data_IF_584120419793
#
_entry.id   IF_584120419793
#
_cell.length_a   1.000
_cell.length_b   1.000
_cell.length_c   1.000
_cell.angle_alpha   90.00
_cell.angle_beta   90.00
_cell.angle_gamma   90.00
#
_symmetry.space_group_name_H-M   'P 1'
#
loop_
_entity.id
_entity.type
_entity.pdbx_description
1 polymer ?
#
# COMPACT_ATOMS: atom_id res chain seq x y z
N UNK A 1 -17.14 -20.33 20.04
CA UNK A 1 -17.76 -19.32 21.33
C UNK A 1 -19.85 -19.08 20.78
N UNK A 2 -20.37 -19.30 21.36
CA UNK A 2 -21.62 -18.71 21.69
C UNK A 2 -22.17 -18.86 20.27
N UNK A 3 -21.86 -17.67 19.93
CA UNK A 3 -22.58 -16.63 18.73
C UNK A 3 -22.36 -17.56 17.43
N UNK A 4 -20.68 -17.85 17.24
CA UNK A 4 -20.51 -19.24 16.09
C UNK A 4 -21.50 -20.28 16.15
N UNK A 5 -21.93 -20.76 17.22
CA UNK A 5 -22.88 -22.40 17.54
C UNK A 5 -24.28 -21.79 16.84
N UNK A 6 -24.57 -20.66 16.90
CA UNK A 6 -25.84 -19.84 16.70
C UNK A 6 -25.85 -19.82 15.33
N UNK A 7 -24.98 -19.25 14.77
CA UNK A 7 -25.00 -19.08 12.95
C UNK A 7 -24.81 -20.24 12.16
N UNK A 8 -24.16 -21.09 12.67
CA UNK A 8 -24.12 -22.66 12.12
C UNK A 8 -25.43 -22.95 12.13
N UNK A 9 -26.39 -22.74 12.99
CA UNK A 9 -27.88 -23.24 13.21
C UNK A 9 -29.06 -22.60 12.33
N UNK A 10 -28.40 -21.08 12.63
CA UNK A 10 -29.05 -20.29 11.57
C UNK A 10 -29.51 -20.57 10.27
N UNK A 11 -27.54 -21.01 9.63
CA UNK A 11 -27.44 -21.47 8.24
C UNK A 11 -27.62 -23.36 7.99
N UNK A 12 -28.06 -23.70 8.64
CA UNK A 12 -29.06 -24.92 8.81
C UNK A 12 -30.53 -25.10 9.00
N UNK A 13 -30.95 -23.83 9.00
CA UNK A 13 -32.40 -24.07 9.46
C UNK A 13 -32.79 -24.79 10.84
N UNK A 14 -32.11 -24.93 11.40
CA UNK A 14 -32.26 -25.81 12.74
C UNK A 14 -32.30 -25.13 14.38
N UNK A 15 -33.28 -25.77 14.92
CA UNK A 15 -33.51 -24.91 16.32
C UNK A 15 -32.48 -25.86 17.70
N UNK A 16 -31.98 -25.28 18.44
CA UNK A 16 -30.96 -25.53 19.13
C UNK A 16 -31.99 -26.21 20.05
N UNK A 17 -31.56 -27.89 20.70
CA UNK A 17 -32.40 -29.17 20.87
C UNK A 17 -31.65 -28.74 22.86
N UNK A 18 -32.68 -29.68 23.04
CA UNK A 18 -32.66 -29.24 24.65
C UNK A 18 -30.94 -29.62 25.17
N UNK A 19 -30.63 -30.40 25.28
CA UNK A 19 -28.71 -30.89 25.29
C UNK A 19 -28.12 -29.50 24.69
N UNK A 20 -28.14 -28.75 23.83
CA UNK A 20 -27.28 -27.74 23.53
C UNK A 20 -27.64 -26.43 24.45
N UNK A 21 -29.16 -26.21 24.75
CA UNK A 21 -29.38 -25.27 25.43
C UNK A 21 -28.92 -25.63 27.33
N UNK A 22 -28.91 -26.74 27.08
CA UNK A 22 -28.62 -26.76 28.96
C UNK A 22 -27.07 -26.60 28.77
N UNK A 23 -26.13 -27.52 28.28
CA UNK A 23 -24.80 -27.02 27.91
C UNK A 23 -24.60 -25.51 28.42
N UNK A 24 -25.11 -24.48 27.48
CA UNK A 24 -24.77 -23.40 27.64
C UNK A 24 -25.13 -22.70 28.73
N UNK A 25 -26.43 -22.48 29.15
CA UNK A 25 -26.86 -22.24 30.19
C UNK A 25 -26.17 -22.29 31.27
N UNK A 26 -25.40 -23.47 31.39
CA UNK A 26 -24.55 -24.12 31.93
C UNK A 26 -23.27 -23.29 32.39
N UNK A 27 -22.83 -23.60 31.39
CA UNK A 27 -21.55 -23.05 31.02
C UNK A 27 -21.52 -21.47 30.90
N UNK A 28 -22.30 -21.25 30.90
CA UNK A 28 -22.12 -19.33 30.90
C UNK A 28 -23.32 -18.50 32.18
N UNK A 29 -23.64 -19.71 33.47
CA UNK A 29 -24.22 -19.63 34.34
C UNK A 29 -25.39 -18.22 34.39
N UNK A 30 -26.24 -18.70 33.15
CA UNK A 30 -27.21 -17.93 32.68
C UNK A 30 -28.88 -18.30 32.81
N UNK A 31 -29.48 -17.48 33.60
CA UNK A 31 -30.78 -17.90 34.10
C UNK A 31 -31.59 -17.48 32.63
N UNK A 32 -30.92 -17.59 31.45
CA UNK A 32 -31.56 -17.30 30.55
C UNK A 32 -31.63 -18.36 29.59
N UNK A 33 -32.40 -19.73 30.16
CA UNK A 33 -32.57 -21.02 29.38
C UNK A 33 -34.21 -20.95 28.45
N UNK A 34 -34.85 -20.08 28.48
CA UNK A 34 -36.08 -19.22 27.84
C UNK A 34 -35.58 -18.75 25.88
N UNK A 35 -34.59 -17.51 26.74
CA UNK A 35 -33.75 -16.82 25.55
C UNK A 35 -33.33 -18.16 24.48
N UNK A 36 -32.09 -18.79 25.05
CA UNK A 36 -31.67 -19.82 24.07
C UNK A 36 -32.57 -21.06 23.34
N UNK A 37 -34.07 -20.83 23.64
CA UNK A 37 -34.92 -21.59 22.93
C UNK A 37 -35.53 -20.65 21.76
N UNK A 38 -34.88 -19.24 21.61
CA UNK A 38 -35.82 -18.61 21.04
C UNK A 38 -35.47 -18.73 19.24
N UNK A 39 -35.57 -18.36 18.09
CA UNK A 39 -35.38 -18.19 16.76
C UNK A 39 -34.01 -17.81 16.65
N UNK A 40 -32.54 -18.38 15.91
CA UNK A 40 -31.52 -18.42 16.06
C UNK A 40 -30.87 -16.81 15.53
N UNK A 41 -31.78 -16.37 14.20
CA UNK A 41 -31.27 -14.70 13.93
C UNK A 41 -31.52 -14.26 14.97
N UNK A 42 -32.99 -13.77 16.01
CA UNK A 42 -33.05 -13.24 17.05
C UNK A 42 -32.15 -13.29 18.16
N UNK A 43 -31.17 -14.37 18.70
CA UNK A 43 -30.79 -14.77 19.72
C UNK A 43 -29.09 -14.70 19.23
N UNK A 44 -29.03 -14.64 17.80
CA UNK A 44 -27.63 -13.65 16.93
C UNK A 44 -27.74 -12.46 17.12
N UNK A 45 -28.68 -12.19 16.48
CA UNK A 45 -28.93 -10.31 16.35
C UNK A 45 -28.81 -10.07 18.13
N UNK A 46 -29.11 -10.25 18.97
CA UNK A 46 -29.13 -10.12 20.32
C UNK A 46 -27.70 -10.04 21.17
N UNK A 47 -27.39 -10.96 20.86
CA UNK A 47 -25.89 -11.45 21.19
C UNK A 47 -24.68 -10.63 20.72
N UNK A 48 -24.99 -9.97 19.47
CA UNK A 48 -24.23 -8.92 18.67
C UNK A 48 -24.10 -8.30 18.86
N UNK A 49 -25.49 -7.67 19.33
CA UNK A 49 -25.89 -6.09 20.06
C UNK A 49 -25.05 -6.20 21.33
N UNK A 50 -25.48 -6.82 22.50
CA UNK A 50 -25.09 -7.23 23.49
C UNK A 50 -22.80 -7.10 23.47
N UNK A 51 -22.32 -7.54 22.68
CA UNK A 51 -21.33 -8.05 22.30
C UNK A 51 -20.51 -6.52 21.89
N UNK A 52 -21.10 -6.20 21.26
CA UNK A 52 -20.67 -4.73 20.05
C UNK A 52 -20.66 -3.52 21.69
N UNK A 53 -21.71 -3.50 21.89
CA UNK A 53 -21.98 -2.81 22.92
C UNK A 53 -21.58 -2.57 24.22
N UNK A 54 -21.04 -4.27 24.71
CA UNK A 54 -19.84 -4.29 25.66
C UNK A 54 -18.95 -3.75 25.55
N UNK A 55 -18.02 -4.14 23.93
CA UNK A 55 -17.11 -3.91 23.81
C UNK A 55 -16.60 -2.32 23.19
N UNK A 56 -17.77 -1.84 22.94
CA UNK A 56 -17.68 -0.14 23.07
C UNK A 56 -17.20 0.20 23.93
N UNK A 57 -17.92 -0.01 25.26
CA UNK A 57 -17.92 -0.07 26.54
C UNK A 57 -16.70 0.29 27.40
N UNK A 58 -15.78 -0.90 27.28
CA UNK A 58 -14.40 -1.18 27.16
C UNK A 58 -13.25 -0.50 26.41
N UNK A 59 -13.62 0.00 24.91
CA UNK A 59 -12.65 0.76 24.35
C UNK A 59 -12.82 2.09 24.85
N UNK A 60 -14.16 2.92 25.29
CA UNK A 60 -14.44 4.08 26.08
C UNK A 60 -13.62 4.36 27.06
N UNK A 61 -13.58 3.28 27.78
CA UNK A 61 -12.84 3.23 29.30
C UNK A 61 -11.09 2.95 28.81
N UNK A 62 -10.83 2.35 27.92
CA UNK A 62 -9.62 2.08 27.56
C UNK A 62 -9.36 3.42 27.37
N UNK A 63 -9.74 4.09 26.25
CA UNK A 63 -9.41 5.29 25.71
C UNK A 63 -9.63 6.29 26.53
N UNK A 64 -10.35 6.65 27.38
CA UNK A 64 -10.42 7.89 28.84
C UNK A 64 -9.18 7.75 29.54
N UNK A 65 -8.77 6.38 30.01
CA UNK A 65 -7.33 5.94 30.79
C UNK A 65 -6.42 6.44 30.00
N UNK A 66 -5.86 6.45 28.48
CA UNK A 66 -4.97 6.83 27.59
C UNK A 66 -5.23 8.52 27.63
N UNK A 67 -6.56 8.78 27.35
CA UNK A 67 -6.47 10.42 27.39
C UNK A 67 -6.06 11.15 28.75
N UNK A 68 -6.63 10.18 29.56
CA UNK A 68 -5.83 11.10 31.42
C UNK A 68 -4.69 11.32 31.12
N UNK A 69 -4.07 9.97 31.03
CA UNK A 69 -2.40 9.76 30.72
C UNK A 69 -1.71 10.95 30.00
N UNK A 70 -2.57 11.02 29.02
CA UNK A 70 -1.50 12.02 27.65
C UNK A 70 -1.94 13.26 28.64
N UNK A 71 -3.15 13.75 28.95
CA UNK A 71 -3.32 15.12 29.21
C UNK A 71 -2.31 15.61 30.36
N UNK A 72 -1.96 14.34 32.04
CA UNK A 72 -0.97 14.76 32.51
C UNK A 72 0.18 14.36 32.58
N UNK A 73 0.56 14.01 31.24
CA UNK A 73 1.98 14.24 30.47
C UNK A 73 2.36 14.80 29.95
N UNK A 74 1.51 16.29 29.28
CA UNK A 74 1.51 17.71 28.83
C UNK A 74 2.67 17.54 27.70
N UNK A 75 2.09 16.12 26.74
CA UNK A 75 3.23 16.30 25.99
C UNK A 75 3.46 17.03 25.17
N UNK A 76 2.44 17.97 24.97
CA UNK A 76 2.39 18.99 23.70
C UNK A 76 3.51 20.47 24.45
N UNK A 77 3.16 20.47 25.71
CA UNK A 77 3.63 21.62 25.75
C UNK A 77 5.37 21.07 25.90
N UNK A 78 5.88 19.93 26.86
CA UNK A 78 7.19 19.01 26.63
C UNK A 78 7.45 18.95 25.67
N UNK A 79 7.06 18.46 24.29
CA UNK A 79 7.33 18.40 22.62
C UNK A 79 7.98 20.28 22.18
N UNK A 80 6.80 21.15 22.58
CA UNK A 80 7.63 22.66 22.02
C UNK A 80 8.53 22.88 23.47
N UNK A 81 8.82 22.75 24.70
CA UNK A 81 10.07 22.80 25.01
C UNK A 81 11.41 22.07 24.92
N UNK A 82 11.16 21.11 24.09
CA UNK A 82 11.93 20.19 24.01
C UNK A 82 12.94 20.92 22.17
N UNK A 83 11.47 21.35 21.62
CA UNK A 83 12.03 21.67 20.42
C UNK A 83 13.06 23.22 20.51
N UNK A 84 12.42 24.00 21.48
CA UNK A 84 12.55 25.11 22.06
C UNK A 84 14.08 25.27 22.12
N UNK A 85 14.36 24.32 23.58
CA UNK A 85 15.62 24.16 23.30
C UNK A 85 16.71 23.30 22.88
N UNK A 86 16.23 22.61 21.86
CA UNK A 86 17.04 22.07 21.13
C UNK A 86 17.45 23.13 19.88
N UNK A 87 16.52 24.05 19.49
CA UNK A 87 17.15 25.05 18.60
C UNK A 87 17.91 26.12 19.35
N UNK A 88 17.54 26.63 20.62
CA UNK A 88 18.41 27.00 21.22
C UNK A 88 20.06 26.60 21.75
N UNK A 89 20.29 25.45 21.71
CA UNK A 89 21.59 24.51 21.62
C UNK A 89 21.81 24.42 20.07
N UNK A 90 21.22 24.44 19.02
CA UNK A 90 22.17 24.45 17.77
C UNK A 90 22.32 25.72 17.48
N UNK A 91 21.59 26.84 17.65
CA UNK A 91 21.99 28.17 17.66
C UNK A 91 23.18 28.86 17.92
N UNK A 92 23.21 28.26 19.38
CA UNK A 92 24.66 28.28 19.90
C UNK A 92 25.71 28.09 20.28
N UNK A 93 25.24 26.15 19.34
CA UNK A 93 26.64 25.87 18.82
C UNK A 93 27.12 26.30 17.03
N UNK A 94 26.36 27.07 16.43
CA UNK A 94 26.26 27.44 15.14
C UNK A 94 27.31 29.15 15.19
N UNK A 95 26.34 30.09 16.45
CA UNK A 95 27.44 30.88 16.56
C UNK A 95 28.36 31.30 17.23
N UNK A 96 28.82 29.85 18.05
CA UNK A 96 30.53 29.75 18.59
C UNK A 96 31.21 29.18 17.38
N UNK A 97 30.82 28.51 16.14
CA UNK A 97 31.39 27.86 15.25
C UNK A 97 31.86 29.13 14.40
N UNK A 98 31.00 30.10 14.04
CA UNK A 98 31.08 30.94 12.82
C UNK A 98 31.17 32.66 13.55
N UNK A 99 31.62 32.94 14.55
CA UNK A 99 32.06 34.05 15.34
C UNK A 99 33.27 34.78 15.16
N UNK A 100 33.90 34.17 14.06
CA UNK A 100 35.58 34.62 14.05
C UNK A 100 35.84 34.25 12.65
N UNK A 101 35.06 34.97 11.89
CA UNK A 101 35.52 34.83 10.06
C UNK A 101 34.42 34.22 9.30
N UNK A 102 34.76 34.44 8.00
CA UNK A 102 34.02 34.22 7.00
C UNK A 102 34.14 32.36 6.38
N UNK A 103 33.06 32.47 6.21
CA UNK A 103 32.51 30.58 6.06
C UNK A 103 33.62 30.19 4.96
N UNK A 104 34.44 28.83 4.98
CA UNK A 104 35.20 28.27 3.88
C UNK A 104 34.45 28.14 2.59
N UNK A 105 34.21 28.26 1.88
CA UNK A 105 33.76 28.14 0.08
C UNK A 105 34.52 27.32 -0.11
N UNK A 106 33.35 26.01 -0.92
CA UNK A 106 34.23 24.98 -1.57
C UNK A 106 33.27 24.59 -2.89
N UNK A 107 33.95 24.09 -4.32
CA UNK A 107 33.44 23.75 -5.33
C UNK A 107 33.84 22.67 -4.90
N UNK A 108 33.02 21.38 -5.93
CA UNK A 108 32.68 20.28 -6.25
C UNK A 108 34.17 19.80 -6.22
N UNK A 109 35.21 20.52 -6.91
CA UNK A 109 36.23 20.24 -7.03
C UNK A 109 37.09 20.05 -5.72
N UNK A 110 36.56 20.77 -4.75
CA UNK A 110 37.36 20.88 -3.48
C UNK A 110 37.32 19.48 -2.80
N UNK A 111 36.25 18.63 -3.02
CA UNK A 111 35.88 18.08 -1.95
C UNK A 111 36.92 16.94 -1.84
N UNK A 112 36.88 16.27 -2.96
CA UNK A 112 38.40 14.89 -2.81
C UNK A 112 39.41 15.82 -1.76
N UNK A 113 40.23 16.83 -2.57
CA UNK A 113 41.62 17.10 -1.96
C UNK A 113 41.21 17.72 -0.99
N UNK A 114 40.43 18.24 -0.41
CA UNK A 114 40.17 18.92 0.91
C UNK A 114 39.03 18.54 1.82
N UNK A 115 38.86 16.88 1.74
CA UNK A 115 37.77 16.38 2.26
C UNK A 115 37.59 16.51 3.41
N UNK A 116 38.76 16.38 4.10
CA UNK A 116 38.80 16.90 6.24
C UNK A 116 38.24 18.01 6.14
N UNK A 117 38.66 19.32 5.77
CA UNK A 117 38.22 20.89 5.53
C UNK A 117 36.77 20.81 5.49
N UNK A 118 36.28 20.08 3.85
CA UNK A 118 35.10 20.14 3.58
C UNK A 118 33.85 19.49 4.58
N UNK A 119 34.40 17.89 5.05
CA UNK A 119 33.36 17.89 6.19
C UNK A 119 33.40 18.22 7.28
N UNK A 120 34.27 18.57 7.85
CA UNK A 120 34.05 19.57 9.04
C UNK A 120 33.31 21.24 8.95
N UNK A 121 33.24 20.99 8.28
CA UNK A 121 32.18 22.74 7.60
C UNK A 121 30.51 21.95 7.01
N UNK A 122 31.08 20.74 6.24
CA UNK A 122 29.63 20.12 5.44
C UNK A 122 29.31 18.68 6.41
N UNK A 123 29.50 18.98 7.92
CA UNK A 123 29.31 16.78 7.85
C UNK A 123 28.18 15.92 7.44
N UNK A 124 27.30 17.19 6.64
CA UNK A 124 26.18 15.94 6.11
C UNK A 124 26.38 15.85 4.75
N UNK A 125 26.41 15.15 3.56
CA UNK A 125 26.71 14.82 2.48
C UNK A 125 25.09 14.12 1.72
N UNK A 126 24.78 14.83 1.20
CA UNK A 126 23.55 13.56 0.39
C UNK A 126 24.22 13.61 -1.13
N UNK A 127 24.18 12.41 -1.34
CA UNK A 127 24.35 11.56 -2.82
C UNK A 127 23.38 10.57 -3.26
N UNK A 128 23.65 10.12 -4.29
CA UNK A 128 23.38 8.63 -4.25
C UNK A 128 24.32 7.78 -4.47
N UNK A 129 24.37 6.76 -4.13
CA UNK A 129 24.73 5.24 -3.40
C UNK A 129 25.54 4.57 -4.93
N UNK A 130 25.40 4.97 -5.85
CA UNK A 130 26.44 4.99 -6.82
C UNK A 130 27.93 6.01 -6.75
N UNK A 131 27.24 7.21 -6.13
CA UNK A 131 28.74 8.46 -6.23
C UNK A 131 28.60 8.87 -5.02
N UNK A 132 28.44 8.06 -3.75
CA UNK A 132 29.08 8.28 -2.29
C UNK A 132 30.36 8.41 -2.03
N UNK A 133 31.32 7.34 -2.76
CA UNK A 133 32.55 7.01 -2.57
C UNK A 133 33.51 7.76 -3.31
N UNK A 134 32.51 8.16 -4.31
CA UNK A 134 33.43 9.51 -5.13
C UNK A 134 33.15 11.36 -3.99
N UNK A 135 32.50 11.10 -3.35
CA UNK A 135 32.85 12.62 -2.81
C UNK A 135 33.81 13.11 -1.81
N UNK A 136 34.52 12.13 -1.58
CA UNK A 136 35.56 12.00 -0.39
C UNK A 136 36.75 11.33 -0.96
N UNK A 137 37.70 11.74 -0.54
CA UNK A 137 39.14 10.88 -1.05
C UNK A 137 39.05 9.46 -0.25
N UNK A 138 40.00 8.88 -1.19
CA UNK A 138 40.25 6.99 -0.82
C UNK A 138 39.79 7.01 0.27
N UNK A 139 41.00 7.65 1.29
CA UNK A 139 41.85 7.75 2.51
C UNK A 139 40.58 8.49 3.90
N UNK A 140 39.96 8.59 3.34
CA UNK A 140 38.55 9.13 4.54
C UNK A 140 37.82 8.27 4.08
N UNK A 141 36.73 8.08 5.32
CA UNK A 141 35.81 7.38 5.67
C UNK A 141 34.45 8.03 6.19
N UNK A 142 33.30 8.18 6.03
CA UNK A 142 32.10 8.80 6.95
C UNK A 142 31.70 7.67 8.54
N UNK A 143 31.48 8.65 9.10
CA UNK A 143 31.25 7.59 10.22
C UNK A 143 30.18 7.13 10.22
N UNK A 144 28.79 7.47 9.34
CA UNK A 144 27.76 6.79 9.45
C UNK A 144 27.38 6.88 7.70
N UNK A 145 27.13 6.02 6.96
CA UNK A 145 25.92 6.34 5.69
C UNK A 145 24.60 5.52 6.33
N UNK A 146 23.58 6.51 6.14
CA UNK A 146 22.26 6.64 6.01
C UNK A 146 21.43 6.15 4.53
N UNK A 147 21.46 5.04 4.31
CA UNK A 147 20.37 4.56 3.33
C UNK A 147 19.10 4.50 3.03
N UNK A 148 18.47 5.37 2.05
CA UNK A 148 16.46 5.67 2.32
C UNK A 148 16.77 4.75 1.36
N UNK A 149 15.80 4.12 1.36
CA UNK A 149 14.86 3.19 0.29
C UNK A 149 15.49 2.06 -0.68
N UNK A 150 16.35 1.45 0.75
CA UNK A 150 17.21 0.20 0.68
C UNK A 150 16.56 -1.35 -0.05
N UNK A 151 15.43 -1.05 -0.06
CA UNK A 151 14.82 -2.20 -0.80
C UNK A 151 14.60 -2.28 -2.43
N UNK A 152 15.29 -0.85 -2.70
CA UNK A 152 15.22 -0.06 -4.24
C UNK A 152 16.61 -0.46 -4.81
N UNK A 153 17.57 -0.80 -3.67
CA UNK A 153 18.90 -0.39 -4.70
C UNK A 153 19.63 -2.02 -4.37
N UNK A 154 20.26 -2.36 -5.17
CA UNK A 154 21.10 -3.60 -5.73
C UNK A 154 22.24 -4.01 -4.83
N UNK A 155 22.49 -5.25 -4.89
CA UNK A 155 23.95 -5.62 -3.69
C UNK A 155 24.63 -4.49 -4.04
N UNK A 156 25.26 -4.88 -5.37
CA UNK A 156 26.33 -4.01 -5.79
C UNK A 156 26.74 -2.55 -5.60
N UNK A 157 26.23 -1.47 -5.91
CA UNK A 157 25.76 -0.47 -5.52
C UNK A 157 25.61 -0.19 -3.75
N UNK A 158 25.11 -1.23 -3.09
CA UNK A 158 24.55 -1.08 -1.69
C UNK A 158 26.10 -1.24 -1.01
N UNK A 159 26.75 -2.53 -1.64
CA UNK A 159 28.07 -2.43 -0.79
C UNK A 159 29.08 -1.20 -1.37
N UNK A 160 29.53 -1.05 -2.41
CA UNK A 160 29.69 0.14 -3.00
C UNK A 160 29.78 1.17 -1.76
N UNK A 161 28.46 1.65 -1.29
CA UNK A 161 27.97 2.67 -0.33
C UNK A 161 28.86 2.24 1.08
N UNK A 162 28.25 1.36 1.49
CA UNK A 162 28.91 0.77 2.57
C UNK A 162 30.57 0.96 2.66
N UNK A 163 31.33 0.52 1.52
CA UNK A 163 33.03 0.44 1.82
C UNK A 163 33.24 1.98 2.06
N UNK A 164 31.98 2.85 1.99
CA UNK A 164 32.50 4.42 2.26
C UNK A 164 32.35 4.69 3.85
N UNK A 165 31.82 4.40 4.82
CA UNK A 165 31.43 4.55 6.00
C UNK A 165 31.63 3.53 7.08
N UNK A 166 32.04 3.72 8.63
CA UNK A 166 32.07 2.73 9.52
C UNK A 166 30.96 2.45 9.85
N UNK A 167 29.81 3.24 10.59
CA UNK A 167 28.60 2.85 10.46
C UNK A 167 27.76 2.71 9.64
N UNK A 168 26.43 1.97 9.37
CA UNK A 168 25.49 2.05 8.42
C UNK A 168 24.36 2.15 9.11
N UNK A 169 23.08 2.63 8.75
CA UNK A 169 21.74 2.99 8.76
C UNK A 169 20.92 2.55 7.27
N UNK A 170 20.63 1.50 7.42
CA UNK A 170 19.87 1.15 6.26
C UNK A 170 18.09 1.19 6.42
N UNK A 171 17.75 1.95 5.73
CA UNK A 171 16.11 2.00 5.62
C UNK A 171 15.65 1.60 4.73
N UNK A 172 14.43 1.06 4.83
CA UNK A 172 13.74 0.59 3.35
C UNK A 172 12.34 -0.47 4.09
N UNK A 173 11.69 -0.74 3.24
CA UNK A 173 10.42 -1.63 3.28
C UNK A 173 10.14 -2.84 2.61
N UNK A 174 10.45 -4.09 2.70
CA UNK A 174 10.16 -5.25 2.68
C UNK A 174 9.02 -5.76 2.20
N UNK A 175 7.84 -4.56 2.60
CA UNK A 175 6.65 -4.49 1.98
C UNK A 175 6.64 -3.30 0.50
N UNK A 176 7.67 -3.07 0.41
CA UNK A 176 7.56 -2.09 -0.86
C UNK A 176 8.54 -2.77 -2.00
N UNK A 177 8.31 -2.45 -3.05
CA UNK A 177 8.80 -2.69 -4.39
C UNK A 177 10.33 -2.69 -4.43
N UNK A 178 11.03 -4.22 -4.60
CA UNK A 178 11.96 -4.22 -4.70
C UNK A 178 13.21 -3.51 -5.77
N UNK A 179 14.24 -3.71 -5.73
CA UNK A 179 14.85 -3.47 -6.88
C UNK A 179 14.27 -4.44 -8.27
N UNK A 180 14.57 -3.57 -9.45
CA UNK A 180 13.97 -4.56 -10.59
C UNK A 180 15.30 -5.32 -11.32
N UNK A 181 15.04 -6.48 -11.51
CA UNK A 181 16.21 -7.34 -12.17
C UNK A 181 15.60 -8.09 -13.52
N UNK A 182 16.20 -7.66 -14.53
CA UNK A 182 15.55 -8.41 -16.15
C UNK A 182 15.83 -9.83 -15.52
N UNK A 183 15.08 -10.25 -16.66
CA UNK A 183 15.25 -12.14 -16.79
C UNK A 183 16.58 -11.97 -17.40
N UNK A 184 17.51 -11.48 -18.28
CA UNK A 184 18.65 -11.33 -18.85
C UNK A 184 19.73 -11.11 -17.62
N UNK A 185 19.60 -10.08 -16.76
CA UNK A 185 20.65 -10.00 -15.80
C UNK A 185 20.32 -10.96 -15.07
N UNK A 186 19.31 -11.84 -14.44
CA UNK A 186 19.22 -12.67 -13.98
C UNK A 186 20.08 -14.02 -14.22
N UNK A 187 20.00 -14.33 -15.29
CA UNK A 187 20.62 -15.63 -16.15
C UNK A 187 22.17 -15.15 -16.05
N UNK A 188 22.78 -13.77 -15.86
CA UNK A 188 24.06 -13.33 -15.62
C UNK A 188 24.48 -13.53 -14.48
N UNK A 189 23.95 -12.99 -13.49
CA UNK A 189 24.08 -12.91 -12.10
C UNK A 189 23.97 -14.88 -11.65
N UNK A 190 23.18 -15.21 -11.90
CA UNK A 190 22.81 -16.65 -11.65
C UNK A 190 24.45 -17.56 -11.71
N UNK A 191 24.92 -16.96 -13.15
CA UNK A 191 25.97 -17.66 -13.56
C UNK A 191 27.33 -17.40 -13.04
N UNK A 192 27.23 -15.68 -12.70
CA UNK A 192 28.56 -15.42 -11.48
C UNK A 192 28.35 -16.14 -9.79
N UNK A 193 26.94 -16.23 -9.62
CA UNK A 193 26.51 -16.75 -8.44
C UNK A 193 27.61 -18.14 -8.11
N UNK A 194 27.10 -18.42 -9.30
CA UNK A 194 27.68 -20.60 -9.43
C UNK A 194 29.42 -20.40 -9.65
N UNK A 195 29.86 -19.43 -10.41
CA UNK A 195 31.16 -19.74 -10.62
C UNK A 195 32.25 -19.50 -9.88
N UNK A 196 31.45 -18.03 -8.98
CA UNK A 196 32.31 -17.81 -7.92
C UNK A 196 31.95 -18.27 -6.42
N UNK A 197 31.04 -19.36 -6.46
CA UNK A 197 30.19 -19.71 -5.00
C UNK A 197 29.62 -18.95 -4.28
N UNK A 198 29.00 -17.73 -4.38
CA UNK A 198 28.67 -16.52 -3.71
C UNK A 198 27.16 -17.52 -2.87
N UNK A 199 27.02 -17.01 -1.55
CA UNK A 199 26.09 -17.62 -0.45
C UNK A 199 24.55 -17.28 -1.29
N UNK A 200 23.67 -18.09 -0.82
CA UNK A 200 22.32 -17.31 -1.45
C UNK A 200 21.82 -15.79 -0.91
N UNK A 201 22.04 -15.85 0.50
CA UNK A 201 22.39 -14.11 0.95
C UNK A 201 22.34 -13.19 0.24
N UNK A 202 23.55 -13.12 -0.51
CA UNK A 202 24.16 -12.46 -1.71
C UNK A 202 24.33 -12.41 -3.33
N UNK A 203 22.91 -13.65 -3.37
CA UNK A 203 22.03 -13.11 -4.17
C UNK A 203 21.52 -12.39 -4.91
N UNK A 204 22.63 -11.63 -6.04
CA UNK A 204 21.97 -10.54 -6.14
C UNK A 204 20.85 -10.55 -7.14
N UNK A 205 20.08 -11.84 -8.14
CA UNK A 205 19.20 -11.77 -8.63
C UNK A 205 17.71 -11.85 -8.60
N UNK A 206 17.80 -12.55 -6.46
CA UNK A 206 16.76 -12.56 -5.81
C UNK A 206 16.42 -11.74 -4.88
N UNK A 207 17.64 -11.38 -4.40
CA UNK A 207 17.24 -10.18 -2.96
C UNK A 207 17.59 -8.65 -3.32
N UNK A 208 17.06 -7.69 -2.98
CA UNK A 208 17.56 -6.18 -2.56
C UNK A 208 18.82 -6.23 -1.75
N UNK A 209 19.49 -5.16 -1.91
CA UNK A 209 19.94 -4.46 -0.80
C UNK A 209 19.96 -4.65 0.82
N UNK A 210 18.37 -4.10 0.76
CA UNK A 210 17.77 -4.52 2.59
C UNK A 210 17.84 -5.76 2.77
N UNK A 211 17.03 -6.60 2.00
CA UNK A 211 17.27 -8.22 2.25
C UNK A 211 18.72 -8.92 2.75
N UNK A 212 19.36 -8.74 1.44
CA UNK A 212 20.70 -9.21 2.10
C UNK A 212 21.31 -8.61 3.41
N UNK A 213 21.21 -7.67 3.69
CA UNK A 213 21.76 -6.50 4.88
C UNK A 213 20.72 -7.33 5.96
N UNK A 214 19.43 -7.66 5.95
CA UNK A 214 18.58 -8.29 6.78
C UNK A 214 19.61 -9.91 7.48
N UNK A 215 19.75 -10.86 6.22
CA UNK A 215 20.24 -12.18 6.07
C UNK A 215 21.59 -12.36 6.75
N UNK A 216 22.13 -11.30 6.34
CA UNK A 216 23.77 -11.18 7.03
C UNK A 216 24.20 -10.87 8.44
N UNK A 217 23.17 -9.46 8.73
CA UNK A 217 23.31 -8.92 9.71
C UNK A 217 22.18 -9.26 11.16
N UNK A 218 21.57 -10.25 11.23
CA UNK A 218 20.64 -11.12 11.90
C UNK A 218 21.06 -10.32 13.57
N UNK A 219 21.62 -9.75 13.90
CA UNK A 219 22.13 -9.52 15.45
C UNK A 219 22.41 -8.12 14.79
N UNK A 220 21.71 -7.26 14.01
CA UNK A 220 21.27 -5.71 14.07
C UNK A 220 20.41 -5.06 14.57
N UNK A 221 19.85 -4.33 15.12
CA UNK A 221 19.08 -3.88 15.76
C UNK A 221 18.10 -3.74 14.23
N UNK A 222 16.83 -4.03 14.93
CA UNK A 222 15.79 -4.00 13.65
C UNK A 222 14.52 -2.84 14.32
N UNK A 223 14.49 -2.01 14.18
CA UNK A 223 12.94 -0.90 14.44
C UNK A 223 12.04 -0.68 13.07
N UNK A 224 10.60 -1.40 13.60
CA UNK A 224 9.84 -1.19 12.64
C UNK A 224 9.21 0.19 13.00
N UNK A 225 9.32 1.44 11.96
CA UNK A 225 8.61 2.43 11.52
C UNK A 225 6.86 2.33 11.42
N UNK A 226 6.01 2.34 12.42
CA UNK A 226 4.86 2.00 12.91
C UNK A 226 3.79 3.29 12.51
N UNK A 227 4.01 4.83 12.78
CA UNK A 227 3.34 5.56 12.66
C UNK A 227 3.27 6.04 11.34
N UNK A 228 2.21 5.78 10.61
CA UNK A 228 1.81 6.78 9.10
C UNK A 228 1.19 7.96 8.77
N UNK A 229 1.71 9.28 8.55
CA UNK A 229 1.53 10.50 8.45
C UNK A 229 0.75 10.88 7.23
N UNK A 230 0.67 10.01 6.45
CA UNK A 230 0.07 10.39 4.79
C UNK A 230 -1.33 10.12 4.45
N UNK A 231 -1.71 9.10 4.35
CA UNK A 231 -2.81 8.45 3.44
C UNK A 231 -3.83 9.02 5.14
N UNK A 232 -5.19 8.80 4.61
CA UNK A 232 -6.52 8.52 5.17
C UNK A 232 -6.46 7.57 5.73
N UNK A 233 -7.32 7.27 7.02
CA UNK A 233 -7.18 6.44 7.61
C UNK A 233 -7.75 5.28 7.17
N UNK A 234 -8.71 5.40 6.46
CA UNK A 234 -9.33 4.36 5.53
C UNK A 234 -8.57 3.60 4.64
N UNK A 235 -7.61 4.38 3.76
CA UNK A 235 -7.10 4.12 2.88
C UNK A 235 -5.75 3.05 3.41
N UNK A 236 -5.10 3.86 4.16
CA UNK A 236 -3.80 3.01 4.83
C UNK A 236 -4.53 1.43 5.55
N UNK A 237 -5.82 1.91 5.91
CA UNK A 237 -6.37 0.62 6.86
C UNK A 237 -6.32 -0.70 6.06
N UNK A 238 -6.49 -0.36 5.04
CA UNK A 238 -6.81 -1.75 3.87
C UNK A 238 -5.02 -2.66 4.00
N UNK A 239 -3.86 -1.57 4.07
CA UNK A 239 -2.82 -1.68 3.22
C UNK A 239 -2.57 -2.33 4.77
N UNK A 240 -2.50 -1.97 6.09
CA UNK A 240 -2.32 -2.04 7.31
C UNK A 240 -2.64 -3.60 7.74
N UNK A 241 -3.87 -3.86 7.48
CA UNK A 241 -4.56 -5.02 7.67
C UNK A 241 -3.72 -6.31 6.80
N UNK A 242 -3.60 -6.06 5.67
CA UNK A 242 -3.42 -6.82 4.52
C UNK A 242 -1.81 -7.35 4.55
N UNK A 243 -1.04 -6.31 4.74
CA UNK A 243 0.34 -6.24 4.29
C UNK A 243 1.23 -6.10 5.70
N UNK A 244 0.91 -5.34 6.62
CA UNK A 244 1.22 -5.34 7.91
C UNK A 244 0.96 -5.71 9.20
N UNK A 245 -0.04 -6.70 9.20
CA UNK A 245 -0.69 -7.52 10.03
C UNK A 245 -1.31 -6.68 11.18
N UNK A 246 -1.68 -4.96 11.05
CA UNK A 246 -2.43 -4.53 11.81
C UNK A 246 -1.16 -3.47 12.44
N UNK A 247 -0.34 -3.68 12.57
CA UNK A 247 0.58 -2.74 12.71
C UNK A 247 1.36 -1.22 12.86
N UNK A 248 0.79 -0.79 11.73
CA UNK A 248 0.75 0.70 11.63
C UNK A 248 -0.58 1.33 12.71
N UNK A 249 -0.11 2.59 12.95
CA UNK A 249 -0.92 3.79 13.60
C UNK A 249 -0.80 4.53 12.78
N UNK A 250 -1.90 4.42 12.31
CA UNK A 250 -2.70 6.15 11.17
C UNK A 250 -2.58 7.26 12.33
N UNK A 251 -1.67 8.11 11.90
CA UNK A 251 -1.49 9.08 12.47
C UNK A 251 -2.65 10.73 11.85
N UNK A 252 -2.86 10.54 10.74
CA UNK A 252 -3.81 11.09 10.10
C UNK A 252 -4.99 11.12 10.65
N UNK A 253 -6.19 12.33 10.55
CA UNK A 253 -7.47 12.03 11.17
C UNK A 253 -8.75 11.88 10.60
N UNK A 254 -9.78 10.47 10.31
CA UNK A 254 -11.01 10.50 9.38
C UNK A 254 -11.67 12.29 9.60
N UNK A 255 -12.04 12.86 8.58
CA UNK A 255 -12.98 14.17 8.93
C UNK A 255 -14.23 13.77 8.51
N UNK A 256 -14.54 12.03 8.22
CA UNK A 256 -15.89 12.19 7.69
C UNK A 256 -15.72 12.10 6.17
N UNK A 257 -14.56 12.73 5.61
CA UNK A 257 -14.62 12.90 3.90
C UNK A 257 -15.75 11.65 2.98
N UNK A 258 -16.11 12.53 2.02
CA UNK A 258 -17.14 11.45 1.65
C UNK A 258 -15.98 10.55 0.28
N UNK A 259 -16.00 9.62 -0.32
CA UNK A 259 -15.50 9.21 -1.36
C UNK A 259 -13.72 9.44 -1.16
N UNK A 260 -13.79 8.49 -0.12
CA UNK A 260 -12.45 8.26 0.01
C UNK A 260 -11.72 7.14 -0.61
N UNK A 261 -12.65 6.34 -0.24
CA UNK A 261 -12.10 4.88 -1.34
C UNK A 261 -13.64 4.45 -2.34
N UNK A 262 -12.84 4.23 -3.61
CA UNK A 262 -13.91 3.85 -4.53
C UNK A 262 -13.88 2.77 -5.63
N UNK A 263 -14.83 2.43 -5.97
CA UNK A 263 -14.18 1.21 -7.23
C UNK A 263 -15.33 1.92 -8.54
N UNK A 264 -14.38 1.74 -9.84
CA UNK A 264 -15.21 1.29 -11.19
C UNK A 264 -15.40 0.55 -11.54
N UNK A 265 -16.24 0.01 -12.31
CA UNK A 265 -16.15 -1.49 -12.81
C UNK A 265 -16.36 -0.97 -14.04
N UNK A 266 -15.78 -1.39 -15.03
CA UNK A 266 -15.87 -1.24 -16.20
C UNK A 266 -17.04 -2.77 -17.29
N UNK A 267 -17.81 -2.23 -18.24
CA UNK A 267 -18.02 -3.57 -18.37
C UNK A 267 -17.72 -5.15 -18.83
N UNK A 268 -18.20 -5.82 -18.17
CA UNK A 268 -17.37 -7.01 -18.58
C UNK A 268 -17.18 -7.69 -20.05
N UNK A 269 -15.99 -8.20 -20.19
CA UNK A 269 -15.36 -8.84 -21.48
C UNK A 269 -13.77 -8.68 -21.46
N UNK A 270 -13.30 -9.17 -22.32
CA UNK A 270 -11.77 -8.63 -22.76
C UNK A 270 -11.35 -8.02 -23.67
N UNK A 271 -11.15 -7.05 -22.85
CA UNK A 271 -10.85 -5.41 -22.80
C UNK A 271 -9.41 -5.50 -22.99
N UNK A 272 -8.27 -6.23 -22.55
CA UNK A 272 -7.17 -6.02 -21.69
C UNK A 272 -6.85 -6.55 -23.40
N UNK A 273 -5.79 -5.51 -24.19
CA UNK A 273 -4.83 -6.27 -24.93
C UNK A 273 -3.16 -5.90 -25.18
N UNK A 274 -2.22 -6.64 -24.87
CA UNK A 274 -0.55 -6.37 -24.84
C UNK A 274 -0.74 -4.83 -24.15
N UNK A 275 -1.34 -5.19 -22.72
CA UNK A 275 -1.65 -4.55 -21.24
C UNK A 275 -1.92 -3.31 -21.59
N UNK A 276 -2.78 -3.24 -22.53
CA UNK A 276 -3.62 -1.78 -22.75
C UNK A 276 -5.15 -2.37 -22.22
N UNK A 277 -5.91 -1.43 -21.77
CA UNK A 277 -7.15 -1.54 -21.71
C UNK A 277 -7.77 -0.29 -22.13
N UNK A 278 -8.49 -0.43 -23.42
CA UNK A 278 -9.02 0.99 -23.48
C UNK A 278 -10.10 1.18 -22.87
N UNK A 279 -10.88 0.04 -22.50
CA UNK A 279 -12.32 0.60 -21.74
C UNK A 279 -12.19 1.31 -20.52
N UNK A 280 -10.77 1.29 -19.78
CA UNK A 280 -10.91 1.69 -18.45
C UNK A 280 -10.05 2.88 -18.59
N UNK A 281 -9.15 3.62 -19.47
CA UNK A 281 -8.82 4.72 -20.03
C UNK A 281 -10.05 5.59 -20.73
N UNK A 282 -11.30 4.84 -21.50
CA UNK A 282 -12.52 5.80 -21.39
C UNK A 282 -13.12 6.21 -20.63
N UNK A 283 -13.24 5.32 -19.56
CA UNK A 283 -13.85 5.13 -18.18
C UNK A 283 -13.29 6.15 -17.54
N UNK A 284 -12.10 6.22 -17.40
CA UNK A 284 -11.19 7.13 -16.65
C UNK A 284 -11.33 8.74 -17.14
N UNK A 285 -11.31 9.17 -18.61
CA UNK A 285 -11.23 10.09 -18.93
C UNK A 285 -12.54 10.66 -19.09
N UNK A 286 -13.83 9.90 -18.91
CA UNK A 286 -15.42 10.33 -19.54
C UNK A 286 -16.47 10.15 -18.17
N UNK A 287 -15.95 9.46 -17.21
CA UNK A 287 -16.64 9.01 -15.94
C UNK A 287 -15.98 9.57 -14.82
N UNK A 288 -14.54 9.20 -14.32
CA UNK A 288 -13.79 9.45 -13.10
C UNK A 288 -13.11 10.58 -12.98
N UNK A 289 -12.43 10.86 -14.04
CA UNK A 289 -11.72 12.50 -14.20
C UNK A 289 -12.71 13.49 -13.77
N UNK A 290 -13.73 13.74 -14.02
CA UNK A 290 -14.17 15.53 -13.34
C UNK A 290 -14.81 14.99 -11.66
N UNK A 291 -14.71 13.59 -11.42
CA UNK A 291 -15.20 13.63 -9.82
C UNK A 291 -13.58 14.18 -8.79
N UNK A 292 -12.79 14.44 -9.44
CA UNK A 292 -11.49 14.89 -8.56
C UNK A 292 -11.15 16.02 -9.66
N UNK A 293 -11.25 16.87 -9.91
CA UNK A 293 -11.47 18.19 -10.60
C UNK A 293 -10.57 18.94 -9.41
N UNK A 294 -11.07 19.22 -8.31
CA UNK A 294 -10.89 20.09 -7.04
C UNK A 294 -10.14 19.21 -6.20
N UNK A 295 -9.77 17.99 -6.43
CA UNK A 295 -8.62 17.22 -5.48
C UNK A 295 -7.23 17.27 -4.85
N UNK A 296 -6.77 19.06 -5.74
CA UNK A 296 -5.72 19.37 -5.96
C UNK A 296 -4.35 18.63 -6.57
N UNK A 297 -4.19 17.63 -5.69
CA UNK A 297 -3.47 16.85 -7.18
C UNK A 297 -3.84 15.79 -7.43
N UNK A 298 -3.90 15.49 -8.44
CA UNK A 298 -4.48 14.18 -8.79
C UNK A 298 -3.42 13.40 -9.76
N UNK A 299 -3.23 11.90 -9.56
CA UNK A 299 -2.23 10.93 -10.11
C UNK A 299 -2.68 9.97 -10.72
N UNK A 300 -2.60 9.23 -11.34
CA UNK A 300 -2.79 8.16 -12.47
C UNK A 300 -1.73 6.90 -12.09
N UNK A 301 -2.30 5.69 -11.61
CA UNK A 301 -1.22 4.80 -11.30
C UNK A 301 -1.59 3.56 -12.11
N UNK A 302 -0.49 3.12 -12.62
CA UNK A 302 -1.11 1.45 -13.45
C UNK A 302 -0.22 0.70 -13.26
N UNK A 303 -0.27 -0.78 -13.75
CA UNK A 303 1.12 -1.56 -13.75
C UNK A 303 2.06 -2.05 -14.96
N UNK A 304 1.33 -1.05 -16.25
CA UNK A 304 1.90 -1.04 -17.36
C UNK A 304 2.48 0.18 -17.90
N UNK A 305 3.64 0.29 -18.65
CA UNK A 305 4.30 1.26 -19.07
C UNK A 305 3.12 1.69 -20.26
N UNK A 306 2.90 0.85 -21.22
CA UNK A 306 1.57 0.98 -22.71
C UNK A 306 0.19 1.98 -21.86
N UNK A 307 0.14 1.12 -20.98
CA UNK A 307 -1.51 2.08 -20.48
C UNK A 307 -1.27 2.92 -19.97
N UNK A 308 -0.25 3.27 -19.36
CA UNK A 308 0.32 5.00 -19.09
C UNK A 308 0.54 6.45 -19.95
N UNK A 309 1.57 5.56 -20.82
CA UNK A 309 1.43 6.58 -22.09
C UNK A 309 -0.19 6.49 -22.96
N UNK A 310 -0.55 5.57 -22.91
CA UNK A 310 -2.15 5.68 -23.57
C UNK A 310 -2.70 6.84 -22.81
N UNK A 311 -2.97 6.61 -21.44
CA UNK A 311 -4.39 7.81 -20.91
C UNK A 311 -3.17 9.20 -20.59
N UNK A 312 -1.86 9.39 -20.77
CA UNK A 312 -1.26 10.32 -21.11
C UNK A 312 -1.77 11.25 -22.03
N UNK A 313 -1.75 10.87 -23.01
CA UNK A 313 -2.48 10.88 -24.36
C UNK A 313 -3.69 11.17 -24.53
N UNK A 314 -4.60 10.13 -24.13
CA UNK A 314 -5.96 10.41 -24.16
C UNK A 314 -6.53 11.97 -23.13
N UNK A 315 -5.57 11.71 -22.10
CA UNK A 315 -6.38 13.02 -21.48
C UNK A 315 -5.27 14.10 -21.47
N UNK A 316 -4.27 14.37 -22.52
CA UNK A 316 -3.94 15.17 -22.82
C UNK A 316 -3.27 15.97 -21.84
N UNK A 317 -2.06 15.25 -20.88
CA UNK A 317 -2.19 15.60 -19.76
C UNK A 317 -0.51 14.45 -19.28
N UNK A 318 0.46 14.54 -18.57
CA UNK A 318 1.23 13.68 -17.87
C UNK A 318 1.24 13.38 -16.37
N UNK A 319 0.14 12.89 -15.96
CA UNK A 319 -0.28 12.59 -14.87
C UNK A 319 -0.65 11.39 -14.85
N UNK A 320 -0.23 10.39 -15.16
CA UNK A 320 -0.22 9.17 -15.74
C UNK A 320 1.45 8.31 -15.22
N UNK A 321 1.43 7.37 -14.80
CA UNK A 321 2.70 6.45 -14.41
C UNK A 321 2.49 5.22 -13.99
N UNK A 322 3.36 4.28 -14.43
CA UNK A 322 3.61 3.23 -13.80
C UNK A 322 3.72 2.90 -11.85
N UNK A 323 3.24 2.21 -11.24
CA UNK A 323 3.53 2.47 -9.48
C UNK A 323 5.72 2.58 -9.15
N UNK A 324 6.15 1.90 -10.28
CA UNK A 324 7.31 2.25 -9.93
C UNK A 324 8.18 3.34 -9.79
N UNK A 325 7.58 4.11 -11.08
CA UNK A 325 8.06 5.60 -11.02
C UNK A 325 7.05 6.43 -10.31
N UNK A 326 5.89 5.70 -9.51
CA UNK A 326 5.25 6.84 -8.21
C UNK A 326 5.60 6.78 -7.16
N UNK A 327 7.05 5.50 -7.12
CA UNK A 327 7.71 5.36 -5.93
C UNK A 327 8.53 6.91 -5.04
N UNK A 328 8.33 7.41 -4.04
CA UNK A 328 8.62 8.67 -3.48
C UNK A 328 7.74 9.94 -3.91
N UNK A 329 6.61 9.76 -4.82
CA UNK A 329 5.44 10.83 -4.82
C UNK A 329 4.26 10.46 -4.19
N UNK A 330 3.37 11.23 -3.98
CA UNK A 330 2.22 11.56 -3.40
C UNK A 330 1.31 12.40 -3.97
N UNK A 331 -0.12 11.68 -4.05
CA UNK A 331 -1.38 13.26 -4.41
C UNK A 331 -2.65 13.04 -3.88
N UNK A 332 -2.92 13.86 -3.42
CA UNK A 332 -4.34 13.99 -2.56
C UNK A 332 -5.49 13.50 -3.58
N UNK A 333 -5.63 13.19 -4.61
CA UNK A 333 -6.48 11.84 -5.28
C UNK A 333 -5.18 10.60 -6.26
N UNK A 334 -5.39 9.60 -6.25
CA UNK A 334 -5.10 8.32 -7.26
C UNK A 334 -5.94 7.89 -7.74
N UNK A 335 -6.21 7.65 -9.36
CA UNK A 335 -6.72 6.55 -10.18
C UNK A 335 -5.92 5.52 -10.14
N UNK A 336 -6.44 4.35 -10.06
CA UNK A 336 -5.50 3.09 -10.29
C UNK A 336 -6.51 2.62 -11.23
N UNK A 337 -5.58 2.02 -12.71
CA UNK A 337 -5.97 1.28 -13.60
C UNK A 337 -5.17 -0.06 -13.70
N UNK A 338 -5.95 -0.80 -13.43
CA UNK A 338 -5.61 -2.15 -13.31
C UNK A 338 -5.95 -2.88 -14.55
N UNK A 339 -5.73 -2.84 -15.79
CA UNK A 339 -5.91 -3.45 -17.26
C UNK A 339 -6.42 -4.36 -17.05
N UNK A 340 -5.71 -5.48 -16.75
CA UNK A 340 -6.02 -6.70 -16.57
C UNK A 340 -7.54 -7.11 -16.85
N UNK A 341 -7.78 -8.15 -17.88
CA UNK A 341 -9.06 -9.01 -17.89
C UNK A 341 -9.88 -9.48 -16.45
N UNK A 342 -8.31 -10.03 -15.74
CA UNK A 342 -8.41 -10.54 -14.34
C UNK A 342 -6.95 -10.24 -13.87
N UNK A 343 -7.05 -10.56 -12.28
CA UNK A 343 -5.37 -10.23 -12.15
C UNK A 343 -4.55 -11.28 -12.18
N UNK A 344 -3.19 -10.86 -12.88
CA UNK A 344 -2.34 -11.53 -12.70
C UNK A 344 -1.30 -11.58 -11.52
N UNK A 345 -0.73 -12.22 -11.30
CA UNK A 345 1.00 -12.55 -10.03
C UNK A 345 1.54 -11.48 -10.15
N UNK A 346 1.82 -10.42 -11.63
CA UNK A 346 2.02 -9.02 -11.11
C UNK A 346 1.12 -7.88 -11.04
N UNK A 347 -0.28 -8.05 -11.98
CA UNK A 347 -1.09 -6.58 -11.42
C UNK A 347 -1.83 -6.94 -9.65
N UNK A 348 -1.40 -8.09 -9.40
CA UNK A 348 -1.75 -8.63 -8.01
C UNK A 348 -0.91 -8.52 -6.90
N UNK A 349 0.26 -8.04 -7.10
CA UNK A 349 1.42 -8.54 -6.19
C UNK A 349 1.53 -6.99 -5.40
N UNK A 350 1.64 -7.99 -3.97
CA UNK A 350 1.40 -7.17 -2.43
C UNK A 350 2.08 -6.39 -2.48
N UNK A 351 3.56 -5.51 -2.97
CA UNK A 351 4.23 -5.04 -2.96
C UNK A 351 3.77 -3.66 -3.81
N UNK A 352 3.56 -3.44 -4.94
CA UNK A 352 3.03 -3.14 -5.94
C UNK A 352 1.88 -2.32 -5.40
N UNK A 353 1.01 -3.58 -5.21
CA UNK A 353 -0.41 -2.77 -4.87
C UNK A 353 -0.42 -2.06 -3.42
N UNK A 354 0.34 -2.25 -2.44
CA UNK A 354 0.58 -1.95 -1.24
C UNK A 354 1.50 -0.56 -1.66
N UNK A 355 2.34 -0.57 -2.50
CA UNK A 355 2.87 1.26 -2.73
C UNK A 355 1.47 1.77 -3.63
N UNK A 356 1.56 0.91 -4.78
CA UNK A 356 -0.16 2.10 -5.51
C UNK A 356 -0.65 2.89 -4.37
N UNK A 357 -1.41 1.96 -3.57
CA UNK A 357 -2.25 2.33 -2.40
C UNK A 357 -2.09 3.58 -1.69
N UNK A 358 -0.77 2.88 -1.22
CA UNK A 358 -0.20 4.26 -0.14
C UNK A 358 0.21 5.81 -1.09
N UNK A 359 0.29 5.51 -2.24
CA UNK A 359 0.11 7.44 -2.75
C UNK A 359 -1.07 8.19 -2.97
N UNK A 360 -2.06 7.68 -2.36
CA UNK A 360 -2.85 8.24 -2.24
C UNK A 360 -3.73 9.12 -0.58
N UNK A 361 -2.93 10.32 -0.27
CA UNK A 361 -3.63 10.97 0.40
C UNK A 361 -4.62 10.92 0.98
N UNK A 362 -5.70 11.65 0.54
CA UNK A 362 -7.09 11.64 0.59
C UNK A 362 -8.37 10.61 -0.33
N UNK A 363 -7.80 10.35 -1.52
CA UNK A 363 -9.11 9.53 -1.96
C UNK A 363 -8.31 8.61 -3.01
N UNK A 364 -9.28 7.57 -2.93
CA UNK A 364 -8.38 6.32 -3.96
C UNK A 364 -9.53 6.07 -4.96
N UNK A 365 -9.44 6.13 -6.15
CA UNK A 365 -10.49 5.10 -6.82
C UNK A 365 -9.71 4.10 -7.32
N UNK A 366 -10.51 3.05 -8.08
CA UNK A 366 -9.60 1.88 -8.35
C UNK A 366 -10.46 1.59 -9.49
N UNK A 367 -10.10 1.50 -10.85
CA UNK A 367 -10.35 1.35 -12.22
C UNK A 367 -10.36 -0.21 -12.56
N UNK A 368 -11.54 -1.15 -12.35
CA UNK A 368 -11.25 -2.33 -12.48
C UNK A 368 -11.89 -3.03 -14.00
N UNK A 369 -11.74 -4.24 -14.67
CA UNK A 369 -12.23 -4.96 -15.31
C UNK A 369 -13.46 -5.35 -15.05
N UNK A 370 -14.91 -5.29 -15.42
CA UNK A 370 -16.32 -5.72 -14.57
C UNK A 370 -16.49 -7.37 -14.45
N UNK A 371 -15.17 -8.33 -14.85
CA UNK A 371 -15.33 -9.67 -14.73
C UNK A 371 -14.96 -9.87 -13.51
N UNK A 372 -15.29 -10.81 -13.36
CA UNK A 372 -15.15 -12.03 -11.42
C UNK A 372 -13.70 -11.43 -11.23
N UNK A 373 -13.73 -11.50 -10.47
CA UNK A 373 -12.35 -10.91 -9.49
C UNK A 373 -12.26 -12.30 -8.71
N UNK A 374 -11.15 -13.03 -8.23
CA UNK A 374 -10.73 -13.64 -7.46
C UNK A 374 -11.14 -13.27 -6.16
N UNK A 375 -11.95 -13.95 -5.30
CA UNK A 375 -11.90 -13.22 -3.76
C UNK A 375 -10.69 -13.19 -3.39
N UNK A 376 -9.91 -14.14 -3.26
CA UNK A 376 -8.11 -14.45 -2.91
C UNK A 376 -7.58 -13.54 -3.45
N UNK A 377 -7.47 -12.92 -4.34
CA UNK A 377 -6.79 -12.12 -4.76
C UNK A 377 -6.59 -10.52 -3.90
N UNK A 378 -5.47 -9.62 -3.86
CA UNK A 378 -5.52 -8.84 -3.21
C UNK A 378 -6.26 -7.66 -4.18
N UNK A 379 -6.55 -7.69 -4.88
CA UNK A 379 -7.41 -6.93 -5.46
C UNK A 379 -9.04 -7.26 -5.21
N UNK A 380 -9.18 -8.62 -5.07
CA UNK A 380 -10.59 -8.89 -4.98
C UNK A 380 -10.72 -8.64 -2.89
N UNK A 381 -9.76 -8.93 -2.32
CA UNK A 381 -9.56 -8.47 -1.16
C UNK A 381 -9.41 -6.98 -1.18
N UNK A 382 -9.18 -5.82 -1.52
CA UNK A 382 -9.67 -4.23 -1.74
C UNK A 382 -11.30 -3.64 -2.20
N UNK A 383 -11.60 -4.74 -3.12
CA UNK A 383 -12.77 -4.34 -3.23
C UNK A 383 -13.63 -4.47 -2.36
N UNK A 384 -13.63 -5.95 -1.22
CA UNK A 384 -14.58 -6.33 -0.65
C UNK A 384 -14.33 -5.34 0.71
N UNK A 385 -13.07 -4.70 0.99
CA UNK A 385 -12.95 -4.03 1.83
C UNK A 385 -13.60 -2.80 1.68
N UNK A 386 -13.16 -2.26 0.39
CA UNK A 386 -14.32 -1.13 0.19
C UNK A 386 -15.68 -1.30 0.31
N UNK A 387 -16.46 -2.29 0.10
CA UNK A 387 -17.81 -2.63 0.38
C UNK A 387 -18.20 -2.86 1.26
N UNK A 388 -17.45 -3.28 2.38
CA UNK A 388 -17.10 -3.95 3.53
C UNK A 388 -17.30 -2.34 4.32
N UNK A 389 -16.70 -1.34 4.10
CA UNK A 389 -16.81 -0.38 4.79
C UNK A 389 -17.78 1.04 4.04
N UNK A 390 -19.07 0.53 3.20
CA UNK A 390 -19.82 1.12 2.61
C UNK A 390 -19.29 2.23 1.68
N UNK A 391 -18.07 1.99 1.04
CA UNK A 391 -17.85 2.82 -0.22
C UNK A 391 -18.45 2.33 -1.41
N UNK A 392 -18.28 3.61 -2.56
CA UNK A 392 -18.99 3.33 -3.67
C UNK A 392 -18.39 2.23 -4.76
N UNK A 393 -19.56 1.64 -5.08
CA UNK A 393 -18.83 0.64 -6.52
C UNK A 393 -19.70 0.64 -7.09
N UNK A 394 -19.19 1.33 -8.37
CA UNK A 394 -20.16 1.78 -9.41
C UNK A 394 -20.02 1.10 -10.51
N UNK A 395 -20.87 0.76 -11.41
CA UNK A 395 -20.51 0.34 -13.27
C UNK A 395 -20.50 1.61 -13.90
N UNK A 396 -19.75 1.24 -14.72
CA UNK A 396 -19.27 2.03 -15.82
C UNK A 396 -20.47 1.73 -16.90
N UNK A 397 -20.95 3.17 -17.43
CA UNK A 397 -22.07 2.82 -18.36
C UNK A 397 -21.86 2.70 -20.23
N UNK A 398 -20.04 2.69 -20.11
CA UNK A 398 -19.72 3.25 -21.36
C UNK A 398 -19.60 2.03 -22.01
N UNK A 399 -19.61 1.43 -23.30
CA UNK A 399 -20.13 0.70 -24.13
C UNK A 399 -19.36 0.79 -25.17
N UNK A 400 -18.66 0.04 -25.67
CA UNK A 400 -18.06 -0.08 -27.26
C UNK A 400 -19.27 -0.44 -28.34
N UNK A 401 -19.48 0.44 -29.34
CA UNK A 401 -20.10 0.13 -30.49
C UNK A 401 -20.07 -1.00 -30.99
N UNK A 402 -18.95 -2.04 -30.77
CA UNK A 402 -19.39 -3.26 -30.81
C UNK A 402 -20.06 -4.20 -29.99
N UNK A 403 -20.27 -4.02 -28.58
CA UNK A 403 -20.75 -4.52 -27.73
C UNK A 403 -22.25 -3.89 -27.72
N UNK A 404 -22.30 -2.92 -28.06
CA UNK A 404 -23.80 -2.72 -28.72
C UNK A 404 -24.55 -3.42 -29.87
N UNK A 405 -23.79 -3.35 -31.00
CA UNK A 405 -23.95 -4.29 -32.08
C UNK A 405 -24.32 -5.41 -31.83
N UNK A 406 -23.04 -6.10 -30.91
CA UNK A 406 -23.20 -7.73 -30.78
C UNK A 406 -24.39 -7.89 -29.65
N UNK A 407 -25.09 -7.04 -28.75
CA UNK A 407 -25.99 -7.37 -27.75
C UNK A 407 -27.30 -7.58 -28.49
N UNK A 408 -27.38 -6.86 -29.49
CA UNK A 408 -28.21 -6.28 -30.96
C UNK A 408 -28.81 -7.58 -31.50
N UNK A 409 -27.07 -7.85 -31.93
CA UNK A 409 -27.56 -9.06 -32.76
C UNK A 409 -27.50 -10.51 -32.06
N UNK A 410 -27.04 -10.65 -30.81
CA UNK A 410 -27.88 -11.94 -30.21
C UNK A 410 -29.16 -12.13 -29.62
N UNK A 411 -29.46 -10.59 -29.60
CA UNK A 411 -30.62 -10.64 -28.80
C UNK A 411 -31.51 -11.19 -30.34
N UNK A 412 -31.60 -10.50 -31.45
CA UNK A 412 -32.18 -10.77 -32.69
C UNK A 412 -32.21 -12.27 -32.74
N UNK A 413 -30.87 -13.29 -32.70
CA UNK A 413 -30.20 -14.29 -32.93
C UNK A 413 -31.19 -15.14 -32.32
N UNK A 414 -31.02 -14.99 -30.41
CA UNK A 414 -31.70 -15.76 -29.86
C UNK A 414 -33.86 -15.62 -29.93
N UNK A 415 -34.23 -14.50 -30.85
CA UNK A 415 -35.41 -14.58 -31.00
C UNK A 415 -35.48 -15.52 -32.60
N UNK A 416 -34.85 -15.49 -33.33
CA UNK A 416 -34.52 -16.13 -34.42
C UNK A 416 -34.65 -17.47 -33.87
N UNK A 417 -33.62 -18.01 -33.12
CA UNK A 417 -33.72 -19.31 -32.98
C UNK A 417 -34.97 -20.13 -31.98
N UNK A 418 -35.32 -18.82 -31.05
CA UNK A 418 -36.80 -19.34 -30.59
C UNK A 418 -37.95 -19.72 -31.47
N UNK A 419 -38.11 -18.76 -32.30
CA UNK A 419 -38.90 -19.12 -33.55
C UNK A 419 -38.52 -19.97 -34.50
N UNK A 420 -37.57 -20.62 -34.71
CA UNK A 420 -37.18 -21.53 -35.70
C UNK A 420 -36.49 -22.64 -34.87
N UNK A 421 -36.92 -23.43 -33.77
CA UNK A 421 -36.13 -24.15 -33.57
C UNK A 421 -36.42 -25.73 -33.65
N UNK A 422 -37.23 -25.75 -34.95
CA UNK A 422 -37.81 -26.92 -35.53
C UNK A 422 -36.82 -27.31 -37.01
N UNK A 423 -36.00 -26.48 -37.03
CA UNK A 423 -34.95 -26.58 -38.62
C UNK A 423 -33.60 -27.06 -37.97
N UNK A 424 -33.22 -28.51 -38.38
CA UNK A 424 -32.21 -28.94 -38.29
C UNK A 424 -30.83 -28.66 -37.59
N UNK A 425 -29.94 -28.87 -37.39
CA UNK A 425 -28.36 -28.86 -36.87
C UNK A 425 -27.61 -29.15 -38.04
N UNK A 426 -27.26 -28.84 -38.66
CA UNK A 426 -26.46 -28.85 -39.71
C UNK A 426 -26.50 -27.60 -40.62
N UNK A 427 -25.12 -26.87 -40.19
CA UNK A 427 -24.32 -25.73 -40.94
C UNK A 427 -22.89 -25.52 -39.51
#
# INVERSE_FOLDING_TARGET
SLLNRYRILAEKERKPNLWFRLKWTLALNLKMFSFLAKEPSYVIATLETAYYSSRKTEIEQELKVIEDALQQADIKQNMERLRTCSLKILKNRIAGKYTKGERKKFTVRDMKPRSEEFLMEYPIVLSTTYSAKNCISRDMVFDYVIMDEASQVDIKTGALALSCALNAVIVGGDKQLPNVVTKEETLALNAIRISYNVEDKYNAATHSFLQSCAEVFKEAPVTLLREHYRCHPKIIGFCNRRFYNGELIAMTTDKNEKNVLQVVRTVPGNHARGHLNQREIDTIAQEVMSGYADSGSLGIITPYRTQAAALNKALDKDISSTVHKYQGRECNAIIMSMVDNTPTAFSDDANLLNVAISRAVSHLCIVVNGNDIPEGSNIGQLISYIQYNNFEVRESRLHSLFDLLYKQYTAERLAYEATHRHVSPHL
#
